data_IF_269649676853
#
_entry.id   IF_269649676853
#
_cell.length_a   1.000
_cell.length_b   1.000
_cell.length_c   1.000
_cell.angle_alpha   90.00
_cell.angle_beta   90.00
_cell.angle_gamma   90.00
#
_symmetry.space_group_name_H-M   'P 1'
#
loop_
_entity.id
_entity.type
_entity.pdbx_description
1 polymer ?
#
# COMPACT_ATOMS: atom_id res chain seq x y z
N UNK A 1 1.36 5.38 9.75
CA UNK A 1 0.47 6.41 8.81
C UNK A 1 -0.87 6.48 8.51
N UNK A 2 -1.32 6.23 7.25
CA UNK A 2 -2.87 6.40 6.91
C UNK A 2 -3.36 4.81 6.87
N UNK A 3 -2.18 3.26 6.98
CA UNK A 3 -2.24 2.19 7.07
C UNK A 3 -2.23 1.48 5.22
N UNK A 4 -2.29 2.15 4.29
CA UNK A 4 -2.20 2.00 3.19
C UNK A 4 -0.91 0.62 2.64
N UNK A 5 0.10 1.04 2.68
CA UNK A 5 1.21 0.17 2.62
C UNK A 5 1.24 -0.78 3.86
N UNK A 6 0.65 -0.45 5.01
CA UNK A 6 0.45 -2.04 5.64
C UNK A 6 -0.59 -2.75 5.37
N UNK A 7 -1.79 -2.39 5.00
CA UNK A 7 -2.52 -3.26 4.43
C UNK A 7 -2.12 -3.85 2.95
N UNK A 8 -1.58 -3.37 2.13
CA UNK A 8 -0.73 -4.10 0.95
C UNK A 8 0.10 -5.17 1.58
N UNK A 9 0.90 -4.66 2.47
CA UNK A 9 1.67 -6.37 2.92
C UNK A 9 0.68 -7.01 3.69
N UNK A 10 -0.06 -6.67 4.25
CA UNK A 10 -1.01 -7.68 5.36
C UNK A 10 -1.87 -8.62 3.78
N UNK A 11 -2.52 -7.60 2.82
CA UNK A 11 -2.94 -8.37 1.78
C UNK A 11 -2.34 -9.38 1.01
N UNK A 12 -1.03 -8.94 0.80
CA UNK A 12 -0.23 -10.30 0.13
C UNK A 12 0.40 -11.15 0.64
N UNK A 13 0.08 -11.27 2.08
CA UNK A 13 0.44 -12.36 2.91
C UNK A 13 -0.46 -13.45 3.37
N UNK A 14 -2.10 -12.63 3.53
CA UNK A 14 -3.22 -13.83 3.23
C UNK A 14 -3.45 -13.66 2.09
N UNK A 15 -3.36 -13.70 0.71
CA UNK A 15 -3.57 -14.10 -1.04
C UNK A 15 -2.09 -15.46 -1.33
N UNK A 16 -1.31 -15.16 0.03
CA UNK A 16 -0.07 -16.03 -0.42
C UNK A 16 -0.41 -17.96 0.71
N UNK A 17 -0.60 -17.31 2.00
CA UNK A 17 -1.61 -18.10 2.77
C UNK A 17 -3.16 -19.04 2.03
N UNK A 18 -3.21 -18.16 0.88
CA UNK A 18 -4.44 -19.09 0.41
C UNK A 18 -4.26 -20.14 -0.98
N UNK A 19 -2.56 -19.64 -1.03
CA UNK A 19 -2.22 -19.56 -2.30
C UNK A 19 -1.04 -21.01 -2.29
N UNK A 20 -0.93 -22.19 -3.38
CA UNK A 20 0.37 -22.92 -2.98
C UNK A 20 2.10 -22.36 -3.14
N UNK A 21 2.09 -21.05 -3.35
CA UNK A 21 3.39 -20.17 -3.31
C UNK A 21 3.64 -20.09 -1.77
N UNK A 22 4.93 -20.56 -1.35
CA UNK A 22 5.12 -19.90 0.08
C UNK A 22 5.79 -18.65 0.38
N UNK A 23 6.33 -18.34 -1.54
CA UNK A 23 7.07 -16.86 -1.32
C UNK A 23 6.03 -15.51 -0.99
N UNK A 24 6.41 -14.18 -0.88
CA UNK A 24 5.58 -13.50 -0.73
C UNK A 24 6.01 -12.50 -1.37
N UNK A 25 6.73 -12.14 -2.15
CA UNK A 25 7.42 -11.43 -2.73
C UNK A 25 6.30 -11.26 -3.99
N UNK A 26 5.74 -12.09 -4.71
CA UNK A 26 5.19 -12.17 -6.00
C UNK A 26 3.77 -11.31 -5.67
N UNK A 27 3.67 -11.91 -4.67
CA UNK A 27 2.35 -11.68 -4.09
C UNK A 27 2.07 -9.60 -3.52
N UNK A 28 3.51 -9.34 -3.27
CA UNK A 28 3.91 -7.67 -2.71
C UNK A 28 4.31 -7.26 -3.82
N UNK A 29 4.79 -8.06 -5.08
CA UNK A 29 5.33 -6.82 -6.13
C UNK A 29 4.02 -6.01 -6.76
N UNK A 30 2.72 -6.96 -6.70
CA UNK A 30 1.49 -5.86 -7.57
C UNK A 30 1.39 -4.76 -6.39
N UNK A 31 1.11 -4.61 -5.16
CA UNK A 31 0.99 -3.47 -4.38
C UNK A 31 1.61 -2.91 -4.34
N UNK A 32 2.93 -3.33 -4.11
CA UNK A 32 4.42 -2.06 -4.12
C UNK A 32 4.30 -1.35 -5.65
N UNK A 33 3.96 -2.02 -6.72
CA UNK A 33 4.16 -1.27 -7.89
C UNK A 33 3.19 -0.14 -8.19
N UNK A 34 2.11 -0.49 -7.36
CA UNK A 34 0.67 0.17 -7.62
C UNK A 34 0.64 1.42 -6.83
N UNK A 35 1.50 1.31 -5.46
CA UNK A 35 2.14 1.72 -5.33
C UNK A 35 3.15 3.07 -5.63
N UNK A 36 4.01 2.52 -5.72
CA UNK A 36 5.23 3.38 -6.33
C UNK A 36 5.52 3.80 -7.76
N UNK A 37 3.77 3.51 -8.38
CA UNK A 37 3.54 4.20 -9.67
C UNK A 37 2.71 4.92 -9.68
N UNK A 38 1.89 5.27 -8.64
CA UNK A 38 1.08 6.01 -8.09
C UNK A 38 -0.38 5.49 -9.15
N UNK A 39 -0.85 4.12 -9.24
CA UNK A 39 -1.49 3.67 -9.69
C UNK A 39 -3.44 4.63 -9.19
N UNK A 40 -4.04 4.69 -9.94
CA UNK A 40 -5.53 4.64 -9.46
C UNK A 40 -6.91 3.97 -9.98
N UNK A 41 -7.39 3.44 -9.43
CA UNK A 41 -8.43 2.96 -9.45
C UNK A 41 -9.02 3.53 -10.35
N UNK A 42 -9.91 3.61 -11.34
CA UNK A 42 -10.66 4.53 -12.46
C UNK A 42 -12.12 3.74 -11.91
N UNK A 43 -12.48 2.80 -11.49
CA UNK A 43 -14.11 2.12 -11.06
C UNK A 43 -13.72 1.52 -9.91
N UNK A 44 -14.83 0.87 -8.96
CA UNK A 44 -14.80 0.44 -8.28
C UNK A 44 -14.37 -1.47 -8.23
N UNK A 45 -14.68 -2.06 -9.32
CA UNK A 45 -14.40 -3.34 -10.51
C UNK A 45 -12.72 -3.28 -10.36
N UNK A 46 -12.05 -2.08 -10.65
CA UNK A 46 -10.57 -1.79 -10.66
C UNK A 46 -10.29 -1.86 -9.39
N UNK A 47 -10.56 -1.00 -8.17
CA UNK A 47 -9.95 -0.77 -7.03
C UNK A 47 -9.91 -2.36 -6.36
N UNK A 48 -10.74 -3.27 -7.15
CA UNK A 48 -11.28 -4.23 -6.31
C UNK A 48 -9.80 -5.04 -7.19
N UNK A 49 -9.55 -5.03 -8.12
CA UNK A 49 -8.53 -5.71 -8.82
C UNK A 49 -7.27 -5.36 -8.04
N UNK A 50 -6.67 -4.26 -7.59
CA UNK A 50 -5.76 -3.19 -7.02
C UNK A 50 -5.33 -4.01 -5.53
N UNK A 51 -7.00 -4.62 -4.88
CA UNK A 51 -6.50 -4.91 -4.06
C UNK A 51 -7.26 -3.84 -2.38
N UNK A 52 -7.73 -2.13 -2.94
CA UNK A 52 -8.20 -1.43 -2.54
C UNK A 52 -9.47 -1.48 -1.76
N UNK A 53 -10.65 -2.61 -2.37
CA UNK A 53 -11.95 -2.67 -2.13
C UNK A 53 -11.95 -4.45 -2.47
N UNK A 54 -12.46 -4.98 -0.89
CA UNK A 54 -12.35 -6.60 -0.99
C UNK A 54 -13.98 -6.75 -2.18
N UNK A 55 -13.42 -8.13 -2.49
CA UNK A 55 -14.83 -8.88 -2.44
C UNK A 55 -16.38 -8.64 -1.70
N UNK A 56 -16.00 -8.96 -0.88
CA UNK A 56 -17.14 -8.36 0.26
C UNK A 56 -17.62 -7.13 0.62
N UNK A 57 -17.07 -6.44 0.01
CA UNK A 57 -17.61 -4.57 -0.56
C UNK A 57 -18.22 -4.73 -1.60
N UNK A 58 -19.30 -3.51 -0.25
CA UNK A 58 -20.83 -3.37 -1.27
C UNK A 58 -20.20 -2.00 -2.60
N UNK A 59 -20.59 -2.25 -3.62
CA UNK A 59 -20.34 -1.39 -4.32
C UNK A 59 -21.76 -1.34 -5.18
N UNK A 60 -22.08 0.47 -4.55
CA UNK A 60 -23.06 0.91 -5.02
C UNK A 60 -22.91 1.95 -6.52
N UNK A 61 -24.12 1.65 -7.19
CA UNK A 61 -23.23 2.43 -8.88
C UNK A 61 -24.03 3.94 -8.49
N UNK A 62 -24.80 3.79 -7.56
CA UNK A 62 -25.39 5.47 -8.01
C UNK A 62 -25.08 6.18 -6.87
N UNK A 63 -24.33 7.69 -6.76
CA UNK A 63 -23.92 8.51 -5.66
C UNK A 63 -24.72 8.74 -4.79
N UNK A 64 -26.11 9.25 -5.10
CA UNK A 64 -26.98 9.27 -3.83
C UNK A 64 -27.18 8.80 -3.22
N UNK A 65 -27.38 7.16 -3.66
CA UNK A 65 -27.83 5.71 -2.92
C UNK A 65 -26.73 5.75 -1.54
N UNK A 66 -25.74 5.96 -2.01
CA UNK A 66 -24.36 5.39 -1.18
C UNK A 66 -24.35 5.69 0.48
N UNK A 67 -24.72 6.86 0.84
CA UNK A 67 -24.98 7.09 2.44
C UNK A 67 -26.42 6.40 3.09
N UNK A 68 -27.42 6.15 2.18
CA UNK A 68 -28.46 5.43 2.39
C UNK A 68 -27.69 4.10 2.53
N UNK A 69 -27.36 3.41 1.64
CA UNK A 69 -26.83 1.92 1.60
C UNK A 69 -25.65 1.79 2.91
N UNK A 70 -25.16 2.54 3.06
CA UNK A 70 -23.63 2.42 3.95
C UNK A 70 -24.42 2.84 5.53
N UNK A 71 -25.50 3.16 5.89
CA UNK A 71 -26.38 3.38 7.34
C UNK A 71 -27.12 2.55 7.21
N UNK A 72 -27.60 1.76 6.28
CA UNK A 72 -28.55 0.19 6.30
C UNK A 72 -27.33 -0.62 6.81
N UNK A 73 -26.03 -0.89 5.88
CA UNK A 73 -25.37 -1.86 6.15
C UNK A 73 -24.69 -1.97 7.72
N UNK A 74 -24.33 -0.21 8.17
CA UNK A 74 -23.82 -0.46 9.40
C UNK A 74 -24.56 -0.60 10.61
N UNK A 75 -26.37 -0.66 10.54
CA UNK A 75 -27.41 -1.29 11.16
C UNK A 75 -27.46 -2.42 10.95
N UNK A 76 -27.08 -3.16 9.78
CA UNK A 76 -27.35 -4.64 9.86
C UNK A 76 -26.16 -5.76 10.28
N UNK A 77 -25.10 -5.01 10.13
CA UNK A 77 -23.48 -5.48 10.65
C UNK A 77 -24.08 -5.02 12.46
N UNK A 78 -24.68 -4.24 13.08
CA UNK A 78 -24.63 -3.76 14.65
C UNK A 78 -26.17 -4.82 14.69
N UNK A 79 -27.18 -5.10 13.74
CA UNK A 79 -28.30 -6.38 14.52
C UNK A 79 -27.99 -7.74 14.35
N UNK A 80 -26.52 -7.83 13.29
CA UNK A 80 -26.19 -8.93 12.98
C UNK A 80 -25.04 -9.26 13.94
N UNK A 81 -24.87 -8.44 15.63
CA UNK A 81 -23.76 -8.91 16.28
C UNK A 81 -22.54 -8.23 16.26
N UNK A 82 -22.08 -7.77 14.76
CA UNK A 82 -20.77 -7.38 14.39
C UNK A 82 -19.68 -7.33 15.63
N UNK A 83 -18.68 -8.07 15.36
CA UNK A 83 -17.18 -7.73 16.40
C UNK A 83 -16.01 -7.69 15.46
N UNK A 84 -14.91 -6.42 16.06
CA UNK A 84 -13.99 -6.10 15.12
C UNK A 84 -13.31 -7.66 15.15
N UNK A 85 -12.55 -7.80 14.00
CA UNK A 85 -11.67 -9.22 13.91
C UNK A 85 -10.87 -8.77 14.71
N UNK A 86 -9.87 -10.24 15.74
CA UNK A 86 -8.69 -10.17 16.57
C UNK A 86 -7.93 -9.52 15.35
N UNK A 87 -7.11 -8.91 16.45
CA UNK A 87 -4.78 -8.52 15.24
C UNK A 87 -4.53 -9.52 15.21
N UNK A 88 -4.14 -10.10 13.96
CA UNK A 88 -3.27 -11.14 13.55
C UNK A 88 -2.44 -10.83 13.46
N UNK A 89 -0.83 -11.55 14.06
CA UNK A 89 0.29 -11.51 12.57
C UNK A 89 0.35 -12.16 11.52
N UNK A 90 1.01 -11.63 10.92
CA UNK A 90 1.83 -12.04 9.13
C UNK A 90 2.58 -11.80 8.98
N UNK A 91 3.44 -12.76 8.52
CA UNK A 91 4.87 -12.98 7.85
C UNK A 91 4.84 -11.92 6.28
N UNK A 92 6.13 -11.21 6.80
CA UNK A 92 6.87 -10.35 6.26
C UNK A 92 7.63 -10.70 5.20
N UNK A 93 8.31 -10.05 4.16
CA UNK A 93 9.50 -10.66 3.14
C UNK A 93 10.26 -10.11 3.35
N UNK A 94 11.20 -9.41 4.08
CA UNK A 94 12.19 -9.15 5.39
C UNK A 94 13.44 -8.29 4.37
N UNK A 95 14.48 -8.65 5.14
CA UNK A 95 15.71 -7.80 4.14
C UNK A 95 15.39 -8.46 2.60
N UNK A 96 15.29 -9.94 2.35
CA UNK A 96 15.62 -10.72 0.94
C UNK A 96 14.72 -9.91 0.08
N UNK A 97 13.59 -9.70 0.61
CA UNK A 97 12.15 -9.43 -0.39
C UNK A 97 12.67 -7.44 -0.75
N UNK A 98 13.15 -7.27 0.57
CA UNK A 98 13.52 -5.69 -0.16
C UNK A 98 14.66 -5.28 -0.80
N UNK A 99 15.63 -6.58 -0.57
CA UNK A 99 16.90 -6.64 -1.73
C UNK A 99 16.59 -6.61 -3.21
N UNK A 100 15.53 -7.52 -3.31
CA UNK A 100 15.08 -7.61 -4.62
C UNK A 100 14.20 -6.70 -5.52
N UNK A 101 13.47 -6.14 -4.53
CA UNK A 101 12.89 -4.98 -5.09
C UNK A 101 13.39 -3.58 -5.45
N UNK A 102 14.74 -3.37 -4.26
CA UNK A 102 15.97 -2.34 -4.57
C UNK A 102 16.67 -2.59 -5.76
N UNK A 103 17.19 -3.93 -6.49
CA UNK A 103 17.74 -4.02 -7.35
C UNK A 103 17.01 -4.08 -8.54
N UNK A 104 16.00 -4.16 -8.52
CA UNK A 104 15.01 -3.53 -9.82
C UNK A 104 14.68 -2.25 -10.05
N UNK A 105 14.53 -1.22 -8.60
CA UNK A 105 14.75 -0.10 -8.71
C UNK A 105 15.57 0.68 -9.37
N UNK A 106 16.94 0.24 -8.76
CA UNK A 106 18.40 0.22 -9.13
C UNK A 106 18.38 0.94 -10.71
N UNK A 107 17.78 -0.50 -11.43
CA UNK A 107 18.22 -0.60 -13.26
C UNK A 107 16.81 0.22 -13.32
N UNK A 108 15.91 0.13 -12.74
CA UNK A 108 15.08 1.86 -13.39
C UNK A 108 15.50 3.00 -13.36
N UNK A 109 16.27 2.97 -12.57
CA UNK A 109 16.44 4.92 -11.91
C UNK A 109 18.30 4.28 -13.26
N UNK A 110 18.98 3.89 -13.34
CA UNK A 110 20.26 3.82 -14.21
C UNK A 110 19.53 3.80 -15.56
N UNK A 111 18.44 3.42 -15.78
CA UNK A 111 17.95 3.27 -17.18
C UNK A 111 17.45 4.17 -17.90
N UNK A 112 17.02 5.26 -16.63
CA UNK A 112 16.47 6.64 -17.18
C UNK A 112 14.86 6.82 -16.95
N UNK A 113 14.11 5.53 -16.49
CA UNK A 113 12.72 5.51 -16.33
C UNK A 113 12.23 6.35 -15.21
N UNK A 114 12.86 6.33 -14.14
CA UNK A 114 12.50 7.07 -12.73
C UNK A 114 13.55 7.57 -12.44
N UNK A 115 13.01 8.98 -11.64
CA UNK A 115 14.63 10.03 -10.96
C UNK A 115 14.98 9.59 -9.88
N UNK A 116 16.20 10.19 -9.37
CA UNK A 116 16.99 9.95 -8.34
C UNK A 116 15.76 10.52 -7.11
N UNK A 117 14.68 11.14 -6.88
CA UNK A 117 13.68 10.85 -5.96
C UNK A 117 12.45 9.88 -5.85
N UNK A 118 12.06 9.80 -7.69
CA UNK A 118 11.51 8.58 -7.27
C UNK A 118 11.70 7.41 -6.90
N UNK A 119 13.01 7.24 -6.76
CA UNK A 119 13.86 6.45 -6.16
C UNK A 119 14.09 6.02 -4.90
N UNK A 120 14.08 7.21 -4.34
CA UNK A 120 14.12 7.24 -3.01
C UNK A 120 13.15 7.04 -2.09
N UNK A 121 11.57 7.41 -2.92
CA UNK A 121 10.25 7.35 -2.57
C UNK A 121 10.01 5.74 -2.72
N UNK A 122 9.94 5.50 -3.73
CA UNK A 122 10.05 3.82 -3.89
C UNK A 122 10.77 2.79 -3.18
N UNK A 123 12.17 3.67 -2.64
CA UNK A 123 13.14 2.84 -1.96
C UNK A 123 12.54 2.88 -0.26
N UNK A 124 11.90 3.51 0.24
CA UNK A 124 11.28 3.75 1.51
C UNK A 124 9.89 3.46 1.28
N UNK A 125 8.94 2.95 0.33
CA UNK A 125 7.95 2.08 0.25
C UNK A 125 8.43 0.62 0.26
N UNK A 126 9.34 0.17 -0.22
CA UNK A 126 10.05 -1.41 -0.37
C UNK A 126 10.09 -1.07 0.89
N UNK A 127 10.94 -0.77 1.73
CA UNK A 127 11.06 -1.15 3.14
C UNK A 127 10.23 -1.06 4.29
N UNK A 128 8.77 -0.30 3.60
CA UNK A 128 7.71 -0.29 5.00
C UNK A 128 6.91 -1.91 4.61
N UNK A 129 6.78 -1.97 2.64
CA UNK A 129 5.94 -3.10 2.54
C UNK A 129 6.70 -4.38 2.80
N UNK A 130 7.75 -4.36 3.10
CA UNK A 130 9.21 -5.80 3.24
C UNK A 130 9.19 -6.01 4.67
N UNK A 131 8.44 -5.02 5.44
CA UNK A 131 8.25 -4.97 7.05
C UNK A 131 9.90 -4.45 7.81
N UNK A 132 10.74 -3.46 7.01
CA UNK A 132 12.21 -3.18 7.27
C UNK A 132 13.21 -3.98 7.19
N UNK A 133 13.92 -3.86 8.46
CA UNK A 133 14.98 -4.81 8.31
C UNK A 133 15.24 -5.83 9.58
N UNK A 134 14.31 -7.06 9.08
CA UNK A 134 14.04 -7.92 9.32
C UNK A 134 13.83 -8.85 8.67
N UNK A 135 14.49 -10.49 9.43
CA UNK A 135 14.08 -11.93 8.36
C UNK A 135 13.16 -11.96 7.63
N UNK A 136 13.29 -12.91 6.35
CA UNK A 136 12.15 -13.04 5.84
C UNK A 136 10.92 -14.00 6.81
N UNK A 137 9.73 -13.59 6.29
CA UNK A 137 9.18 -14.81 7.48
C UNK A 137 8.48 -14.28 8.44
N UNK A 138 9.68 -13.52 9.25
CA UNK A 138 8.72 -12.81 10.19
C UNK A 138 7.33 -12.18 10.40
N UNK A 139 7.24 -12.72 11.42
CA UNK A 139 5.79 -12.20 11.84
C UNK A 139 5.62 -11.28 12.29
N UNK A 140 4.90 -9.90 11.77
CA UNK A 140 4.80 -8.97 12.04
C UNK A 140 3.36 -8.02 12.69
N UNK A 141 2.97 -7.28 13.31
CA UNK A 141 1.37 -7.28 13.58
C UNK A 141 1.30 -5.68 12.23
N UNK A 142 -0.11 -5.32 12.42
CA UNK A 142 0.08 -4.17 11.69
C UNK A 142 0.40 -2.40 12.55
N UNK A 143 0.10 -2.56 13.71
CA UNK A 143 1.05 -1.46 14.66
C UNK A 143 2.21 -1.17 14.53
N UNK A 144 2.98 -2.19 13.99
CA UNK A 144 4.73 -2.28 13.65
C UNK A 144 4.93 -1.48 12.28
N UNK A 145 4.25 -2.14 11.03
CA UNK A 145 4.34 -1.66 10.09
C UNK A 145 3.50 -0.32 9.53
N UNK A 146 2.70 0.55 10.52
CA UNK A 146 1.77 1.34 10.56
C UNK A 146 3.01 2.43 11.50
N UNK A 147 3.71 1.95 11.55
CA UNK A 147 5.05 3.03 12.55
C UNK A 147 5.97 3.12 11.60
N UNK A 148 6.54 2.41 11.02
CA UNK A 148 7.64 2.44 9.71
C UNK A 148 7.31 3.12 8.69
N UNK A 149 5.50 3.04 8.22
CA UNK A 149 4.91 3.84 7.37
C UNK A 149 4.51 5.64 7.88
N UNK A 150 4.67 5.78 8.82
CA UNK A 150 4.40 7.17 9.60
C UNK A 150 5.90 7.80 9.60
N UNK A 151 7.24 6.91 9.98
CA UNK A 151 8.24 7.15 9.78
C UNK A 151 8.53 7.96 8.76
N UNK A 152 8.49 7.01 7.67
CA UNK A 152 8.74 7.57 6.09
C UNK A 152 8.08 8.19 5.53
N UNK A 153 6.48 8.47 6.03
CA UNK A 153 5.73 9.48 5.86
C UNK A 153 6.67 11.27 6.37
N UNK A 154 6.64 11.13 7.45
CA UNK A 154 7.28 12.20 8.43
C UNK A 154 8.63 12.53 7.85
N UNK A 155 9.53 11.65 7.38
CA UNK A 155 10.84 11.85 6.40
C UNK A 155 10.35 12.41 5.24
N UNK A 156 9.67 12.19 4.66
CA UNK A 156 9.17 12.60 3.13
C UNK A 156 8.71 14.07 3.15
N UNK A 157 7.99 14.08 4.48
CA UNK A 157 6.56 15.87 4.25
C UNK A 157 8.03 16.85 4.33
N UNK A 158 9.31 16.74 4.91
CA UNK A 158 10.32 17.59 5.64
C UNK A 158 11.53 17.68 4.48
N UNK A 159 11.08 16.65 3.27
CA UNK A 159 12.25 16.30 2.35
C UNK A 159 12.13 17.53 1.55
N UNK A 160 13.02 18.34 0.88
CA UNK A 160 12.87 19.51 -0.34
C UNK A 160 12.24 19.42 -1.32
N UNK A 161 12.52 18.37 -1.90
CA UNK A 161 12.40 17.82 -3.57
C UNK A 161 10.15 17.29 -3.37
N UNK A 162 10.01 17.24 -1.89
CA UNK A 162 8.39 16.43 -1.88
C UNK A 162 7.91 17.80 -1.74
N UNK A 163 8.75 18.81 -1.39
CA UNK A 163 8.15 20.29 -1.06
C UNK A 163 7.75 20.94 -2.67
N UNK A 164 8.86 21.08 -3.15
CA UNK A 164 8.88 21.71 -4.42
C UNK A 164 7.35 20.48 -5.39
N UNK A 165 7.44 18.93 -5.32
CA UNK A 165 6.66 18.82 -5.84
C UNK A 165 5.53 19.35 -5.59
N UNK A 166 4.73 19.10 -4.13
CA UNK A 166 3.38 19.17 -3.59
C UNK A 166 3.15 21.38 -4.02
N UNK A 167 4.24 22.25 -4.14
CA UNK A 167 4.06 23.34 -4.71
C UNK A 167 3.84 23.33 -6.42
N UNK A 168 4.83 22.46 -6.52
CA UNK A 168 4.31 22.59 -8.41
C UNK A 168 3.16 22.07 -8.48
N UNK A 169 2.34 21.14 -8.08
CA UNK A 169 1.63 20.56 -8.30
C UNK A 169 -0.47 21.46 -7.85
N UNK A 170 0.30 22.24 -6.52
CA UNK A 170 -0.62 23.32 -6.33
C UNK A 170 -0.72 24.25 -7.24
N UNK A 171 0.43 25.04 -7.81
CA UNK A 171 0.52 25.68 -8.90
C UNK A 171 0.15 25.86 -10.25
N UNK A 172 0.79 24.55 -10.96
CA UNK A 172 0.52 24.09 -11.93
C UNK A 172 -0.48 23.05 -12.26
N UNK A 173 -1.30 22.17 -11.43
CA UNK A 173 -1.71 21.26 -11.64
C UNK A 173 -1.47 19.92 -12.13
N UNK A 174 0.10 19.62 -12.21
CA UNK A 174 0.87 18.92 -12.60
C UNK A 174 2.05 18.41 -12.21
N UNK A 175 2.68 17.08 -11.49
CA UNK A 175 3.47 17.10 -10.62
C UNK A 175 5.11 17.20 -11.20
N UNK A 176 6.00 17.81 -10.54
CA UNK A 176 6.98 18.33 -10.90
C UNK A 176 8.07 16.63 -10.89
N UNK A 177 8.57 16.13 -12.15
CA UNK A 177 9.81 15.44 -12.25
C UNK A 177 11.22 16.01 -11.79
N UNK A 178 11.37 15.62 -10.72
CA UNK A 178 12.72 16.11 -9.95
C UNK A 178 13.84 14.47 -8.83
#
# INVERSE_FOLDING_TARGET
GAGGLTYIARRAAENAETSTGKDLLPFLTEGFTAAAMAKVGTSALESRKLGFVLHSDVIVPHKDELLFVAINEAKSLFNGGYRAPHKRLFPVAGRDGRATILGSLVNMRDGGFISQHDFHIASLIANVVTGGDVESGTLVNEDYLMTLERQAFCSLIVHPKTQERILGMLNTGKPVRN
#
